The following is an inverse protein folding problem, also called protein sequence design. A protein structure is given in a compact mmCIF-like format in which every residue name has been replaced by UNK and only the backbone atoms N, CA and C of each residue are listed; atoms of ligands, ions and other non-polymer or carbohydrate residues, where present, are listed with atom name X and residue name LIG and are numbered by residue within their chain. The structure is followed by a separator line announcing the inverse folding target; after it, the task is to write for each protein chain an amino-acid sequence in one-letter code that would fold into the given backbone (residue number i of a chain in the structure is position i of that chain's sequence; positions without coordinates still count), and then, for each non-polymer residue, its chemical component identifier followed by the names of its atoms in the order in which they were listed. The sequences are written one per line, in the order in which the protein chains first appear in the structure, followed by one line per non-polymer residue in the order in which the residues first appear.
data_IF_435109277638
#
_entry.id   IF_435109277638
#
_cell.length_a   1.000
_cell.length_b   1.000
_cell.length_c   1.000
_cell.angle_alpha   90.00
_cell.angle_beta   90.00
_cell.angle_gamma   90.00
#
_symmetry.space_group_name_H-M   'P 1'
#
loop_
_entity.id
_entity.type
_entity.pdbx_description
1 polymer ?
#
# COMPACT_ATOMS: atom_id res chain seq x y z
N UNK A 1 1.62 -11.78 38.01
CA UNK A 1 3.53 -12.31 36.48
C UNK A 1 2.62 -11.94 35.79
N UNK A 2 2.67 -10.37 34.92
CA UNK A 2 2.46 -10.00 34.12
C UNK A 2 3.46 -9.80 32.73
N UNK A 3 3.21 -10.49 31.94
CA UNK A 3 4.73 -10.55 31.24
C UNK A 3 4.49 -9.61 30.61
N UNK A 4 5.81 -7.99 30.28
CA UNK A 4 6.14 -7.46 29.57
C UNK A 4 6.10 -7.95 28.16
N UNK A 5 5.59 -8.31 27.46
CA UNK A 5 5.17 -8.45 25.45
C UNK A 5 6.56 -7.30 25.22
N UNK A 6 7.38 -7.80 25.09
CA UNK A 6 8.11 -6.10 24.11
C UNK A 6 7.28 -5.97 22.61
N UNK A 7 7.12 -4.55 22.42
CA UNK A 7 6.31 -4.25 21.06
C UNK A 7 6.79 -4.91 20.00
N UNK A 8 7.86 -5.31 20.01
CA UNK A 8 8.06 -6.86 19.00
C UNK A 8 7.88 -7.86 19.13
N UNK A 9 7.22 -8.52 19.83
CA UNK A 9 6.61 -9.49 20.26
C UNK A 9 5.36 -9.19 19.76
N UNK A 10 4.38 -7.98 20.39
CA UNK A 10 3.17 -7.98 20.03
C UNK A 10 2.97 -7.88 18.13
N UNK A 11 4.04 -6.64 17.75
CA UNK A 11 4.27 -6.79 16.27
C UNK A 11 4.00 -8.46 15.72
N UNK A 12 5.03 -9.44 16.25
CA UNK A 12 5.31 -10.65 14.87
C UNK A 12 4.08 -11.53 15.62
N UNK A 13 2.83 -10.99 16.77
CA UNK A 13 2.46 -11.88 16.97
C UNK A 13 0.43 -10.91 15.83
N UNK A 14 0.53 -10.07 15.79
CA UNK A 14 -0.27 -9.10 14.64
C UNK A 14 -0.34 -9.72 13.34
N UNK A 15 1.02 -9.85 13.09
CA UNK A 15 1.95 -10.06 11.77
C UNK A 15 1.24 -11.75 11.51
N UNK A 16 1.45 -12.58 12.19
CA UNK A 16 0.55 -13.65 12.37
C UNK A 16 -0.30 -14.58 11.90
N UNK A 17 -1.58 -13.60 12.85
CA UNK A 17 -2.94 -13.42 13.44
C UNK A 17 -3.34 -12.61 11.64
N UNK A 18 -3.22 -12.02 11.61
CA UNK A 18 -3.81 -11.16 10.35
C UNK A 18 -3.29 -12.05 8.70
N UNK A 19 -1.91 -12.44 9.27
CA UNK A 19 -1.36 -13.04 7.48
C UNK A 19 -2.54 -14.11 7.55
N UNK A 20 -2.46 -14.82 8.84
CA UNK A 20 -3.66 -16.32 8.58
C UNK A 20 -4.96 -16.07 8.57
N UNK A 21 -5.59 -14.83 8.98
CA UNK A 21 -6.91 -14.51 8.87
C UNK A 21 -7.29 -14.05 7.22
N UNK A 22 -6.40 -13.41 6.63
CA UNK A 22 -6.35 -13.28 5.33
C UNK A 22 -5.74 -14.58 4.25
N UNK A 23 -4.84 -15.10 4.44
CA UNK A 23 -4.72 -16.77 4.20
C UNK A 23 -6.00 -17.78 4.09
N UNK A 24 -7.21 -17.82 4.91
CA UNK A 24 -8.35 -17.93 5.38
C UNK A 24 -9.49 -17.84 4.41
N UNK A 25 -9.11 -15.98 3.36
CA UNK A 25 -9.88 -16.28 2.14
C UNK A 25 -9.55 -16.72 1.41
N UNK A 26 -10.93 -17.52 1.17
CA UNK A 26 -10.81 -18.57 -0.54
C UNK A 26 -10.57 -17.26 -1.61
N UNK A 27 -10.08 -18.16 -2.67
CA UNK A 27 -9.78 -16.77 -3.76
C UNK A 27 -11.31 -16.54 -4.41
N UNK A 28 -12.63 -16.80 -4.17
CA UNK A 28 -13.23 -16.13 -4.69
C UNK A 28 -13.71 -15.01 -3.31
N UNK A 29 -13.73 -15.24 -2.22
CA UNK A 29 -13.89 -14.14 -1.85
C UNK A 29 -12.61 -13.20 -1.24
N UNK A 30 -11.93 -13.30 -2.16
CA UNK A 30 -10.52 -12.44 -2.27
C UNK A 30 -10.89 -11.53 -3.49
N UNK A 31 -11.28 -12.21 -4.47
CA UNK A 31 -11.85 -11.88 -5.53
C UNK A 31 -12.84 -10.59 -5.69
N UNK A 32 -14.05 -10.81 -4.94
CA UNK A 32 -15.14 -9.86 -4.76
C UNK A 32 -15.31 -8.92 -3.80
N UNK A 33 -13.74 -9.05 -2.51
CA UNK A 33 -13.52 -7.81 -2.02
C UNK A 33 -12.60 -7.55 -2.51
N UNK A 34 -12.02 -7.50 -3.27
CA UNK A 34 -10.85 -6.67 -3.98
C UNK A 34 -11.85 -6.39 -4.96
N UNK A 35 -12.69 -6.66 -5.57
CA UNK A 35 -13.44 -5.70 -6.75
C UNK A 35 -13.60 -4.56 -6.15
N UNK A 36 -14.42 -5.02 -4.83
CA UNK A 36 -15.67 -3.49 -3.77
C UNK A 36 -14.37 -2.60 -3.86
N UNK A 37 -13.64 -3.04 -2.94
CA UNK A 37 -12.11 -2.13 -2.35
C UNK A 37 -11.66 -1.10 -4.16
N UNK A 38 -11.37 -1.84 -4.84
CA UNK A 38 -10.99 -0.94 -6.11
C UNK A 38 -11.79 -0.23 -6.98
N UNK A 39 -13.09 -0.35 -6.64
CA UNK A 39 -14.21 0.95 -6.83
C UNK A 39 -14.50 1.69 -5.99
N UNK A 40 -14.14 1.45 -4.65
CA UNK A 40 -14.14 2.29 -3.69
C UNK A 40 -12.71 3.38 -3.98
N UNK A 41 -11.52 2.74 -4.27
CA UNK A 41 -10.23 3.90 -4.71
C UNK A 41 -10.58 4.47 -6.22
N UNK A 42 -10.99 3.75 -6.99
CA UNK A 42 -11.52 4.26 -8.53
C UNK A 42 -12.39 5.54 -8.14
N UNK A 43 -13.43 5.32 -7.26
CA UNK A 43 -14.00 6.57 -6.45
C UNK A 43 -14.21 7.43 -6.50
N UNK A 44 -12.67 7.28 -5.31
CA UNK A 44 -11.76 7.79 -4.91
C UNK A 44 -10.88 8.81 -5.29
N UNK A 45 -10.22 8.29 -6.16
CA UNK A 45 -9.47 8.64 -7.45
C UNK A 45 -10.24 9.83 -8.15
N UNK A 46 -11.11 9.45 -8.52
CA UNK A 46 -12.11 10.37 -9.75
C UNK A 46 -12.37 11.80 -8.93
N UNK A 47 -12.95 11.56 -7.59
CA UNK A 47 -13.30 12.49 -6.78
C UNK A 47 -12.15 13.92 -6.00
N UNK A 48 -10.89 13.37 -6.00
CA UNK A 48 -9.92 13.78 -6.39
C UNK A 48 -9.04 14.47 -7.07
N UNK A 49 -9.37 13.88 -8.42
CA UNK A 49 -8.80 14.40 -9.45
C UNK A 49 -7.21 14.05 -9.57
N UNK A 50 -6.82 13.10 -8.86
CA UNK A 50 -5.79 12.54 -8.58
C UNK A 50 -4.74 11.60 -10.07
N UNK A 51 -3.59 12.76 -10.79
CA UNK A 51 -3.66 12.07 -12.20
C UNK A 51 -2.65 10.76 -12.02
N UNK A 52 -1.81 11.02 -10.96
CA UNK A 52 -0.67 9.51 -11.04
C UNK A 52 -1.21 9.05 -9.84
N UNK A 53 -1.21 7.44 -9.84
CA UNK A 53 -1.49 6.59 -9.11
C UNK A 53 0.07 5.65 -8.68
N UNK A 54 0.53 5.47 -7.08
CA UNK A 54 1.35 4.45 -6.93
C UNK A 54 0.79 3.46 -6.23
N UNK A 55 0.50 2.16 -7.42
CA UNK A 55 -0.02 0.85 -6.96
C UNK A 55 1.18 -0.09 -6.87
N UNK A 56 0.94 -1.27 -6.61
CA UNK A 56 1.52 -2.26 -5.88
C UNK A 56 0.89 -3.62 -6.69
N UNK A 57 1.24 -5.09 -7.02
CA UNK A 57 0.86 -5.87 -7.69
C UNK A 57 0.66 -6.69 -5.98
N UNK A 58 -0.16 -7.40 -6.00
CA UNK A 58 -0.22 -8.34 -4.92
C UNK A 58 0.24 -9.41 -5.00
N UNK A 59 1.04 -9.67 -3.50
CA UNK A 59 1.83 -10.57 -3.09
C UNK A 59 0.87 -11.58 -2.50
N UNK A 60 0.90 -13.10 -2.71
CA UNK A 60 -0.07 -14.34 -2.08
C UNK A 60 -1.51 -13.69 -1.70
N UNK A 61 -1.73 -13.45 -0.45
CA UNK A 61 -3.67 -13.53 -0.07
C UNK A 61 -4.04 -11.80 -0.42
N UNK A 62 -2.55 -11.43 -0.68
CA UNK A 62 -3.00 -9.53 -0.57
C UNK A 62 -4.32 -9.12 -1.42
N UNK A 63 -4.62 -7.82 -1.05
CA UNK A 63 -5.57 -7.45 -2.02
C UNK A 63 -5.40 -7.21 -3.33
N UNK A 64 -6.20 -7.54 -4.67
CA UNK A 64 -6.18 -8.02 -5.66
C UNK A 64 -6.57 -6.60 -6.44
N UNK A 65 -5.28 -5.53 -6.75
CA UNK A 65 -5.14 -4.38 -7.03
C UNK A 65 -5.51 -4.16 -8.41
N UNK A 66 -5.10 -5.80 -9.26
CA UNK A 66 -5.20 -5.40 -10.68
C UNK A 66 -6.42 -4.66 -11.39
N UNK A 67 -7.55 -5.13 -10.57
CA UNK A 67 -8.71 -4.64 -11.37
C UNK A 67 -9.02 -2.78 -11.08
N UNK A 68 -7.99 -2.24 -10.09
CA UNK A 68 -8.20 -0.80 -9.82
C UNK A 68 -6.87 -0.57 -11.12
N UNK A 69 -5.87 -1.19 -11.43
CA UNK A 69 -4.60 -0.79 -12.13
C UNK A 69 -5.49 -0.51 -13.81
N UNK A 70 -6.38 -1.77 -13.82
CA UNK A 70 -6.59 -1.65 -15.04
C UNK A 70 -7.94 -0.64 -15.51
N UNK A 71 -8.75 -0.44 -14.79
CA UNK A 71 -9.77 0.81 -14.32
C UNK A 71 -8.74 2.55 -14.34
N UNK A 72 -7.72 2.64 -13.87
CA UNK A 72 -7.00 3.68 -13.76
C UNK A 72 -6.58 3.59 -15.18
N UNK A 73 -6.02 2.90 -16.00
CA UNK A 73 -5.51 3.01 -17.46
C UNK A 73 -7.05 3.30 -18.20
N UNK A 74 -7.96 2.93 -18.19
CA UNK A 74 -9.17 2.72 -19.11
C UNK A 74 -9.48 4.28 -18.74
N UNK A 75 -9.16 5.47 -17.44
CA UNK A 75 -9.58 5.99 -17.15
C UNK A 75 -8.61 7.57 -17.65
N UNK A 76 -7.44 7.02 -18.21
CA UNK A 76 -6.13 7.77 -18.90
C UNK A 76 -5.06 8.17 -17.42
N UNK A 77 -5.25 7.76 -16.79
CA UNK A 77 -4.22 7.84 -15.14
C UNK A 77 -3.38 7.34 -15.45
N UNK A 78 -1.78 7.92 -15.16
CA UNK A 78 -0.49 7.21 -14.77
C UNK A 78 -0.79 6.60 -14.11
N UNK A 79 -0.33 5.35 -14.06
CA UNK A 79 -0.36 4.33 -13.02
C UNK A 79 1.50 3.87 -13.03
N UNK A 80 2.03 4.09 -11.67
CA UNK A 80 3.00 3.62 -10.92
C UNK A 80 3.28 2.52 -10.64
N UNK A 81 4.03 1.84 -10.96
CA UNK A 81 4.61 0.16 -9.98
C UNK A 81 5.81 -0.15 -9.54
N UNK A 82 6.15 -0.22 -8.16
CA UNK A 82 7.60 -0.22 -7.80
C UNK A 82 8.68 -1.67 -8.13
N UNK A 83 9.33 -1.01 -8.34
CA UNK A 83 11.06 -2.90 -8.70
C UNK A 83 11.40 -1.92 -7.27
N UNK A 84 12.11 -3.54 -6.62
CA UNK A 84 12.71 -3.60 -5.71
C UNK A 84 14.42 -3.63 -6.49
N UNK A 85 14.91 -2.45 -5.32
CA UNK A 85 16.03 -2.46 -5.74
C UNK A 85 17.13 -3.27 -5.23
N UNK A 86 17.85 -4.52 -5.91
CA UNK A 86 18.59 -5.67 -5.31
C UNK A 86 19.66 -5.07 -4.36
N UNK A 87 19.69 -6.07 -3.37
CA UNK A 87 20.91 -5.49 -2.22
C UNK A 87 20.37 -4.73 -1.48
N UNK A 88 19.26 -3.89 -1.96
CA UNK A 88 19.03 -2.46 -0.95
C UNK A 88 17.87 -2.82 -0.44
N UNK A 89 17.21 -1.40 0.97
CA UNK A 89 16.17 -1.83 0.73
C UNK A 89 14.83 -0.70 0.33
N UNK A 90 15.40 -0.09 -0.86
CA UNK A 90 14.47 0.66 -1.84
C UNK A 90 14.18 0.11 -3.10
N UNK A 91 13.19 1.13 -3.19
CA UNK A 91 12.33 0.93 -4.42
C UNK A 91 12.60 2.29 -5.72
N UNK A 92 12.56 1.63 -7.13
CA UNK A 92 12.23 2.72 -7.77
C UNK A 92 11.07 2.51 -8.25
N UNK A 93 10.51 4.29 -8.87
CA UNK A 93 9.12 3.46 -9.45
C UNK A 93 9.34 3.93 -10.96
N UNK A 94 8.33 3.35 -11.51
CA UNK A 94 7.86 3.13 -13.11
C UNK A 94 6.83 3.37 -13.80
N UNK A 95 6.59 3.78 -14.48
CA UNK A 95 5.21 4.18 -15.15
C UNK A 95 4.91 2.53 -16.04
N UNK A 96 3.72 2.36 -16.12
CA UNK A 96 3.39 1.14 -16.73
C UNK A 96 2.09 1.12 -17.26
N UNK A 97 2.37 0.94 -18.29
CA UNK A 97 0.69 0.90 -19.53
C UNK A 97 0.07 -0.04 -19.89
N UNK A 98 0.90 -0.89 -19.59
CA UNK A 98 0.17 -2.58 -20.11
C UNK A 98 0.56 -3.30 -19.56
N UNK A 99 0.04 -5.00 -19.01
CA UNK A 99 0.55 -6.11 -18.23
C UNK A 99 1.34 -6.83 -19.13
N UNK A 100 1.72 -6.46 -20.27
CA UNK A 100 2.95 -6.96 -21.03
C UNK A 100 4.28 -6.44 -20.58
N UNK A 101 3.97 -5.59 -19.62
CA UNK A 101 5.33 -4.04 -19.12
C UNK A 101 6.05 -4.85 -17.86
N UNK A 102 5.12 -6.59 -17.94
CA UNK A 102 5.65 -6.92 -16.26
C UNK A 102 6.11 -8.09 -16.47
N UNK A 103 7.32 -8.66 -15.54
CA UNK A 103 7.53 -9.98 -15.48
C UNK A 103 7.60 -10.23 -13.94
N UNK A 104 7.94 -11.53 -13.66
CA UNK A 104 8.31 -12.25 -12.66
C UNK A 104 9.39 -11.26 -12.08
N UNK A 105 9.31 -10.64 -10.65
CA UNK A 105 10.56 -10.08 -10.26
C UNK A 105 10.78 -10.68 -8.89
N UNK A 106 11.07 -9.74 -7.88
CA UNK A 106 11.31 -10.24 -6.53
C UNK A 106 10.12 -10.87 -6.09
N UNK A 107 10.33 -11.83 -4.92
CA UNK A 107 9.35 -12.91 -4.08
C UNK A 107 8.49 -13.20 -4.76
N UNK A 108 8.83 -13.54 -5.91
CA UNK A 108 7.14 -13.78 -7.22
C UNK A 108 6.37 -12.58 -7.42
N UNK A 109 6.54 -11.32 -7.54
CA UNK A 109 5.69 -10.08 -7.46
C UNK A 109 5.88 -10.17 -9.27
N UNK A 110 5.20 -9.82 -9.76
CA UNK A 110 5.01 -8.76 -11.36
C UNK A 110 5.96 -7.98 -10.97
N UNK A 111 6.97 -7.44 -11.29
CA UNK A 111 7.60 -5.62 -11.28
C UNK A 111 7.45 -5.20 -12.90
N UNK A 112 7.90 -3.80 -12.91
CA UNK A 112 7.84 -3.24 -14.57
C UNK A 112 9.20 -3.98 -15.03
N UNK A 113 9.72 -4.46 -16.19
CA UNK A 113 10.51 -4.60 -17.29
C UNK A 113 11.77 -3.82 -16.90
N UNK A 114 13.18 -4.36 -16.83
CA UNK A 114 14.40 -3.79 -16.28
C UNK A 114 14.53 -2.38 -17.82
N UNK A 115 13.43 -2.43 -18.78
CA UNK A 115 13.56 -1.73 -20.02
C UNK A 115 12.75 0.14 -19.71
N UNK A 116 11.63 -0.83 -19.01
CA UNK A 116 11.32 0.67 -18.38
C UNK A 116 11.88 1.82 -17.46
N UNK A 117 12.06 2.83 -18.54
CA UNK A 117 12.82 3.92 -17.16
C UNK A 117 12.13 4.35 -16.13
N UNK A 118 12.75 4.54 -15.34
CA UNK A 118 12.18 5.12 -13.65
C UNK A 118 11.93 6.30 -13.60
N UNK A 119 10.72 6.74 -13.06
CA UNK A 119 9.60 7.87 -13.12
C UNK A 119 9.99 8.61 -11.47
N UNK A 120 11.14 9.55 -11.81
CA UNK A 120 11.16 10.42 -10.80
C UNK A 120 10.39 11.08 -9.92
N UNK A 121 9.34 11.67 -10.25
CA UNK A 121 8.97 12.21 -9.79
C UNK A 121 7.49 11.71 -8.77
N UNK A 122 7.51 12.56 -7.72
CA UNK A 122 6.39 12.00 -6.42
C UNK A 122 5.06 12.27 -7.21
N UNK A 123 4.18 10.79 -7.23
CA UNK A 123 2.54 10.92 -7.48
C UNK A 123 1.77 11.45 -6.70
N UNK A 124 0.41 11.39 -7.36
CA UNK A 124 -1.02 12.47 -6.20
C UNK A 124 -1.04 11.51 -5.15
N UNK A 125 -1.05 10.07 -5.17
CA UNK A 125 -1.84 9.06 -4.89
C UNK A 125 -0.55 7.91 -4.51
N UNK A 126 -0.91 7.30 -3.48
CA UNK A 126 0.14 5.91 -2.53
C UNK A 126 -0.54 5.15 -2.27
N UNK A 127 -1.27 3.66 -3.11
CA UNK A 127 -1.25 2.81 -2.29
C UNK A 127 -0.92 1.97 -1.65
N UNK A 128 -0.98 1.59 -0.28
CA UNK A 128 0.27 0.58 0.51
C UNK A 128 -0.75 -0.29 0.98
N UNK A 129 0.19 -1.47 0.68
CA UNK A 129 -0.16 -3.02 1.30
C UNK A 129 0.59 -3.24 2.40
N UNK A 130 -0.44 -3.81 3.67
CA UNK A 130 -0.23 -4.53 4.62
C UNK A 130 -0.87 -5.81 5.40
N UNK A 131 -0.32 -6.10 6.60
CA UNK A 131 -0.57 -6.94 7.29
C UNK A 131 -1.94 -6.89 8.17
N UNK A 132 -1.41 -5.63 9.13
CA UNK A 132 -2.32 -5.04 9.72
C UNK A 132 -2.70 -3.45 9.48
N UNK A 133 -3.99 -2.77 9.89
CA UNK A 133 -4.15 -1.25 9.86
C UNK A 133 -5.02 -1.37 11.22
N UNK A 134 -5.00 -0.08 11.24
CA UNK A 134 -5.80 0.51 12.58
C UNK A 134 -6.22 1.61 11.85
N UNK A 135 -7.89 2.73 12.54
CA UNK A 135 -8.39 3.41 11.82
C UNK A 135 -7.74 4.94 12.06
N UNK A 136 -6.59 5.00 12.71
CA UNK A 136 -5.48 6.19 13.48
C UNK A 136 -4.59 6.02 11.94
N UNK A 137 -4.57 5.23 11.04
CA UNK A 137 -3.52 5.09 10.15
C UNK A 137 -2.38 3.98 10.56
N UNK A 138 -2.49 3.89 11.65
CA UNK A 138 -1.12 2.90 11.75
C UNK A 138 -1.01 1.77 10.84
N UNK A 139 0.14 1.30 10.26
CA UNK A 139 0.47 0.47 9.36
C UNK A 139 1.53 -0.57 10.14
N UNK A 140 0.66 -2.10 9.97
CA UNK A 140 2.11 -3.33 9.81
C UNK A 140 1.90 -3.41 8.98
N UNK A 141 3.51 -3.46 8.04
CA UNK A 141 3.88 -4.77 6.88
C UNK A 141 4.56 -5.25 7.72
N UNK A 142 5.02 -5.93 6.33
CA UNK A 142 6.34 -7.56 6.02
C UNK A 142 7.46 -6.89 7.24
N UNK A 143 7.73 -5.75 7.70
CA UNK A 143 9.17 -5.70 8.11
C UNK A 143 10.18 -5.12 7.53
N UNK A 144 10.10 -4.68 6.33
CA UNK A 144 11.21 -4.67 4.84
C UNK A 144 10.99 -3.32 5.41
N UNK A 145 10.22 -2.33 5.53
CA UNK A 145 9.95 -0.52 5.48
C UNK A 145 10.52 0.32 4.18
N UNK A 146 10.21 -0.69 3.25
CA UNK A 146 9.82 -0.12 2.15
C UNK A 146 9.37 1.21 1.95
N UNK A 147 7.97 1.10 1.94
CA UNK A 147 7.06 2.54 1.96
C UNK A 147 7.49 3.45 3.14
N UNK A 148 7.85 2.98 4.13
CA UNK A 148 8.53 3.80 5.79
C UNK A 148 9.44 4.94 4.61
N UNK A 149 10.45 4.58 4.47
CA UNK A 149 12.02 5.15 3.59
C UNK A 149 11.16 6.02 2.52
N UNK A 150 10.43 5.17 1.42
CA UNK A 150 9.86 5.71 -0.07
C UNK A 150 9.58 7.19 0.80
N UNK A 151 8.40 7.20 1.90
CA UNK A 151 8.42 8.27 2.51
C UNK A 151 9.00 8.93 3.21
N UNK A 152 9.62 8.95 3.59
CA UNK A 152 10.87 9.76 4.16
C UNK A 152 11.80 10.56 3.40
N UNK A 153 11.93 9.97 2.61
CA UNK A 153 12.74 10.12 1.21
C UNK A 153 11.66 11.05 0.68
N UNK A 154 10.26 11.19 0.05
CA UNK A 154 9.83 12.21 -0.52
C UNK A 154 10.04 13.52 0.20
N UNK A 155 9.33 13.21 1.75
CA UNK A 155 9.22 14.48 2.93
C UNK A 155 10.26 15.19 3.12
N UNK A 156 11.92 15.11 2.86
CA UNK A 156 12.93 14.92 2.83
C UNK A 156 13.19 16.11 1.46
N UNK A 157 12.54 15.39 0.00
CA UNK A 157 13.34 16.23 -0.87
C UNK A 157 12.10 17.14 -0.96
N UNK A 158 11.22 17.12 -0.58
CA UNK A 158 10.12 17.95 -1.19
C UNK A 158 10.34 19.34 -0.55
N UNK A 159 10.11 20.34 -1.43
CA UNK A 159 10.29 22.10 -0.77
C UNK A 159 9.48 22.33 -0.33
N UNK A 160 9.64 23.01 0.34
CA UNK A 160 8.57 23.48 1.87
C UNK A 160 7.18 24.17 1.30
N UNK A 161 6.26 23.78 1.49
CA UNK A 161 5.14 23.74 0.71
C UNK A 161 4.81 22.92 -0.35
N UNK A 162 5.62 22.33 -0.48
CA UNK A 162 5.08 21.39 -2.08
C UNK A 162 3.81 20.57 -1.48
N UNK A 163 3.43 19.64 -2.85
CA UNK A 163 2.19 18.73 -2.98
C UNK A 163 2.75 17.91 -2.02
N UNK A 164 2.12 17.27 -1.16
CA UNK A 164 2.18 15.71 -0.75
C UNK A 164 1.51 14.54 -1.07
N UNK A 165 1.84 13.67 -1.91
CA UNK A 165 0.57 12.62 -2.20
C UNK A 165 -0.20 11.87 -0.65
N UNK A 166 -1.27 11.62 -1.14
CA UNK A 166 -1.95 10.96 -0.65
C UNK A 166 -1.36 9.77 0.22
N UNK A 167 -1.60 9.16 0.89
CA UNK A 167 -0.57 7.65 1.36
C UNK A 167 -2.23 6.53 1.75
N UNK A 168 -2.85 6.02 1.12
CA UNK A 168 -3.73 5.50 1.38
C UNK A 168 -3.44 3.59 1.93
N UNK A 169 -4.20 3.28 2.92
CA UNK A 169 -3.86 2.01 2.91
C UNK A 169 -5.00 0.85 2.29
N UNK A 170 -4.93 0.08 1.58
CA UNK A 170 -5.51 -0.70 0.88
C UNK A 170 -5.42 -2.26 1.68
N UNK A 171 -6.96 -2.76 1.90
CA UNK A 171 -6.93 -3.85 2.97
C UNK A 171 -8.06 -4.27 2.78
N UNK A 172 -8.09 -5.41 3.10
CA UNK A 172 -9.48 -6.42 3.60
C UNK A 172 -10.09 -5.60 4.96
N UNK A 173 -11.47 -5.49 5.09
CA UNK A 173 -11.79 -4.72 6.87
C UNK A 173 -11.21 -5.66 8.17
N UNK A 174 -11.05 -7.09 7.53
CA UNK A 174 -10.47 -8.42 8.79
C UNK A 174 -8.97 -7.95 9.11
N UNK A 175 -8.08 -7.49 8.30
CA UNK A 175 -7.27 -6.83 8.55
C UNK A 175 -6.78 -5.43 9.19
N UNK A 176 -8.12 -4.74 9.66
CA UNK A 176 -8.33 -3.72 10.47
C UNK A 176 -8.48 -4.11 12.22
N UNK A 177 -7.15 -4.07 12.92
CA UNK A 177 -7.13 -3.84 14.45
C UNK A 177 -7.31 -2.52 15.00
N UNK A 178 -7.65 -3.14 16.53
CA UNK A 178 -7.91 -1.94 17.07
C UNK A 178 -6.76 -0.21 17.27
N UNK A 179 -5.27 -1.19 17.10
CA UNK A 179 -4.51 -0.56 17.43
C UNK A 179 -2.94 -1.15 16.69
N UNK A 180 -2.40 -0.60 15.68
CA UNK A 180 -1.03 -0.94 15.55
C UNK A 180 0.03 -0.77 16.50
N UNK A 181 0.51 -0.87 17.15
CA UNK A 181 1.82 -0.83 17.69
C UNK A 181 2.99 0.56 16.63
N UNK A 182 2.94 1.34 16.78
CA UNK A 182 3.72 2.30 15.99
C UNK A 182 5.02 2.70 16.68
N UNK A 183 5.81 3.03 15.67
CA UNK A 183 7.47 3.29 16.14
C UNK A 183 7.48 4.42 15.65
N UNK A 184 8.56 5.51 16.01
CA UNK A 184 8.48 6.86 15.97
C UNK A 184 9.22 7.21 14.01
N UNK A 185 9.51 6.00 13.31
CA UNK A 185 10.29 5.72 12.08
C UNK A 185 8.73 5.51 11.30
N UNK A 186 8.05 4.74 11.61
CA UNK A 186 6.78 4.16 10.91
C UNK A 186 5.78 5.23 10.57
N UNK A 187 5.50 5.14 9.05
CA UNK A 187 4.50 6.06 8.67
C UNK A 187 3.42 5.56 8.37
N UNK A 188 2.20 7.09 8.82
CA UNK A 188 0.73 6.65 9.19
C UNK A 188 0.37 6.60 7.68
N UNK A 189 -0.98 5.92 7.31
CA UNK A 189 -1.44 6.32 6.45
C UNK A 189 -2.70 7.39 6.64
N UNK A 190 -2.87 8.35 5.53
CA UNK A 190 -4.01 9.36 5.89
C UNK A 190 -5.41 8.89 5.52
N UNK A 191 -5.32 7.75 4.98
CA UNK A 191 -6.94 6.86 4.67
C UNK A 191 -6.77 5.66 4.58
N UNK A 192 -7.56 4.84 4.77
CA UNK A 192 -7.83 3.40 4.53
C UNK A 192 -9.16 3.16 3.36
N UNK A 193 -8.95 1.90 2.54
CA UNK A 193 -10.05 1.80 1.63
C UNK A 193 -9.86 0.27 1.80
N UNK A 194 -11.14 -0.12 2.12
CA UNK A 194 -11.32 -1.36 2.67
C UNK A 194 -12.92 -2.01 1.49
N UNK A 195 -13.20 -3.01 1.45
CA UNK A 195 -14.60 -3.35 0.58
C UNK A 195 -15.78 -2.70 1.04
N UNK A 196 -15.71 -2.27 2.33
CA UNK A 196 -16.99 -1.62 3.41
C UNK A 196 -16.92 -0.06 3.00
N UNK A 197 -15.40 0.62 2.58
CA UNK A 197 -15.87 2.14 2.14
C UNK A 197 -14.68 2.28 2.18
N UNK A 198 -14.91 4.06 3.01
CA UNK A 198 -13.30 4.69 2.86
C UNK A 198 -13.71 5.49 4.22
N UNK A 199 -12.04 5.47 5.02
CA UNK A 199 -11.80 5.87 5.90
C UNK A 199 -11.03 6.95 6.20
N UNK A 200 -10.91 7.99 6.57
CA UNK A 200 -10.17 9.41 6.69
C UNK A 200 -9.27 8.41 8.24
N UNK A 201 -8.42 8.57 8.19
CA UNK A 201 -7.30 8.22 9.25
C UNK A 201 -7.27 9.90 10.43
N UNK A 202 -7.38 9.53 10.96
CA UNK A 202 -7.50 10.90 12.43
C UNK A 202 -5.83 10.92 12.69
N UNK A 203 -5.58 12.48 11.46
CA UNK A 203 -3.61 12.70 12.62
C UNK A 203 -4.06 12.87 13.73
N UNK A 204 -3.55 12.06 15.01
CA UNK A 204 -3.43 12.87 16.42
C UNK A 204 -2.03 14.01 15.53
N UNK A 205 -2.49 15.28 16.28
CA UNK A 205 -1.69 16.11 16.47
C UNK A 205 -0.90 16.09 17.62
N UNK A 206 0.13 15.30 17.49
CA UNK A 206 1.40 15.49 18.52
C UNK A 206 1.72 16.65 18.43
#
# INVERSE_FOLDING_TARGET
MEGSHSAASLKRQLRAECAAARGGLSPEERRELSVRACAHAQDWLQASGAETLLAYMPLRSELDTRPLIAAAWAAGRRVLLPRVIPGSSSMSLHEVRSWEELAPGTYGIHEPLPSILSWDAVPDAVLVPGLAFDRRGGRLGYGQGYYDRLRALWRSEAPRGGVQPVWAGLAYELQLVTEVPMEPHDAFMDMLITENGIWRCRKENK
#
